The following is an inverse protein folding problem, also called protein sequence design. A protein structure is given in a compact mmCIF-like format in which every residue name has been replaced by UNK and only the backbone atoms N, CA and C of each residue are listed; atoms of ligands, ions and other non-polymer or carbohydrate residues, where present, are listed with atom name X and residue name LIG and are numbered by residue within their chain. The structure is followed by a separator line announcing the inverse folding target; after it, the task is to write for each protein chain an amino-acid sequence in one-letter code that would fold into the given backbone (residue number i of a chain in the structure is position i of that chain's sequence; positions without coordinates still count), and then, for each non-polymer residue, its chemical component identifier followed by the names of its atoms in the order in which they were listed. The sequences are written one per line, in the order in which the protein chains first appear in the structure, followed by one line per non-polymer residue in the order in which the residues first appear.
data_IF_495979176682
#
_entry.id   IF_495979176682
#
_cell.length_a   1.000
_cell.length_b   1.000
_cell.length_c   1.000
_cell.angle_alpha   90.00
_cell.angle_beta   90.00
_cell.angle_gamma   90.00
#
_symmetry.space_group_name_H-M   'P 1'
#
loop_
_entity.id
_entity.type
_entity.pdbx_description
1 polymer ?
#
# COMPACT_ATOMS: atom_id res chain seq x y z
N UNK A 1 -22.66 -22.56 -18.96
CA UNK A 1 -22.94 -21.50 -20.18
C UNK A 1 -21.98 -20.51 -20.30
N UNK A 2 -20.73 -20.29 -19.64
CA UNK A 2 -19.54 -19.57 -19.95
C UNK A 2 -18.57 -20.08 -20.90
N UNK A 3 -18.53 -21.13 -21.23
CA UNK A 3 -18.00 -21.76 -22.54
C UNK A 3 -18.49 -21.37 -23.60
N UNK A 4 -17.11 -20.10 -24.81
CA UNK A 4 -17.05 -19.32 -25.81
C UNK A 4 -17.59 -18.08 -25.88
N UNK A 5 -17.68 -17.40 -24.79
CA UNK A 5 -17.62 -16.06 -24.52
C UNK A 5 -16.14 -15.79 -24.92
N UNK A 6 -15.88 -14.55 -25.42
CA UNK A 6 -14.86 -13.78 -25.11
C UNK A 6 -14.20 -13.18 -23.89
N UNK A 7 -13.28 -13.68 -23.81
CA UNK A 7 -12.81 -13.04 -21.44
C UNK A 7 -13.09 -12.41 -21.00
N UNK A 8 -13.74 -11.07 -22.02
CA UNK A 8 -14.25 -10.03 -21.29
C UNK A 8 -15.77 -10.03 -20.87
N UNK A 9 -16.52 -10.50 -21.67
CA UNK A 9 -17.90 -10.81 -20.96
C UNK A 9 -17.80 -11.83 -20.23
N UNK A 10 -17.10 -12.80 -20.13
CA UNK A 10 -16.58 -13.63 -18.71
C UNK A 10 -16.29 -12.99 -17.59
N UNK A 11 -15.26 -11.74 -17.77
CA UNK A 11 -15.55 -10.94 -16.60
C UNK A 11 -16.41 -9.94 -16.16
N UNK A 12 -17.40 -9.87 -16.98
CA UNK A 12 -18.26 -8.42 -16.88
C UNK A 12 -19.44 -9.48 -16.28
N UNK A 13 -19.88 -10.89 -16.59
CA UNK A 13 -20.93 -11.31 -16.03
C UNK A 13 -20.43 -11.57 -14.29
N UNK A 14 -19.04 -12.08 -14.16
CA UNK A 14 -18.62 -12.31 -13.04
C UNK A 14 -18.59 -11.26 -12.13
N UNK A 15 -18.37 -10.12 -12.70
CA UNK A 15 -18.74 -8.51 -11.67
C UNK A 15 -19.88 -8.18 -11.33
N UNK A 16 -21.32 -8.87 -12.07
CA UNK A 16 -22.21 -8.53 -11.95
C UNK A 16 -22.85 -9.34 -10.78
N UNK A 17 -22.34 -10.48 -11.29
CA UNK A 17 -22.79 -11.45 -10.16
C UNK A 17 -22.33 -11.22 -8.65
N UNK A 18 -21.00 -11.22 -8.57
CA UNK A 18 -20.07 -11.33 -7.16
C UNK A 18 -20.23 -10.12 -6.60
N UNK A 19 -20.83 -8.65 -7.36
CA UNK A 19 -20.93 -7.45 -6.81
C UNK A 19 -22.01 -7.78 -5.59
N UNK A 20 -23.26 -7.83 -5.86
CA UNK A 20 -24.32 -8.28 -4.86
C UNK A 20 -24.08 -9.05 -3.90
N UNK A 21 -23.27 -9.99 -3.83
CA UNK A 21 -23.01 -10.96 -2.77
C UNK A 21 -21.92 -10.40 -2.09
N UNK A 22 -20.67 -9.83 -2.62
CA UNK A 22 -19.44 -9.13 -1.72
C UNK A 22 -20.04 -7.94 -1.03
N UNK A 23 -21.02 -7.29 -1.01
CA UNK A 23 -21.16 -6.06 -0.69
C UNK A 23 -22.52 -6.38 0.37
N UNK A 24 -23.20 -7.19 0.10
CA UNK A 24 -23.77 -7.67 0.99
C UNK A 24 -23.18 -8.28 2.21
N UNK A 25 -22.28 -9.45 2.41
CA UNK A 25 -21.42 -9.88 3.13
C UNK A 25 -20.40 -9.10 3.56
N UNK A 26 -20.28 -7.72 3.12
CA UNK A 26 -19.37 -6.69 3.96
C UNK A 26 -19.84 -5.75 4.88
N UNK A 27 -21.43 -5.95 4.74
CA UNK A 27 -22.56 -4.88 5.15
C UNK A 27 -22.85 -3.74 4.73
N UNK A 28 -21.93 -3.19 2.82
CA UNK A 28 -22.49 -2.53 2.50
C UNK A 28 -23.43 -2.11 1.84
N UNK A 29 -23.93 -0.92 1.04
CA UNK A 29 -24.72 -0.50 0.68
C UNK A 29 -24.38 -1.04 -0.85
N UNK A 30 -25.47 -1.63 -1.87
CA UNK A 30 -25.09 -1.65 -3.17
C UNK A 30 -24.75 -1.03 -4.17
N UNK A 31 -25.57 -0.04 -3.70
CA UNK A 31 -25.11 1.05 -4.63
C UNK A 31 -24.34 2.70 -4.08
N UNK A 32 -23.49 2.27 -3.66
CA UNK A 32 -22.13 3.35 -3.21
C UNK A 32 -21.59 4.20 -4.97
N UNK A 33 -21.98 4.99 -4.21
CA UNK A 33 -21.46 6.54 -5.17
C UNK A 33 -19.45 6.52 -5.09
N UNK A 34 -19.28 6.37 -6.36
CA UNK A 34 -17.80 6.71 -6.39
C UNK A 34 -17.42 8.30 -5.76
N UNK A 35 -18.03 9.19 -6.38
CA UNK A 35 -18.06 10.64 -5.34
C UNK A 35 -17.51 10.71 -4.05
N UNK A 36 -17.99 9.49 -3.04
CA UNK A 36 -17.92 9.83 -1.99
C UNK A 36 -16.73 9.18 -1.19
N UNK A 37 -16.26 8.20 -2.17
CA UNK A 37 -15.14 7.78 -1.64
C UNK A 37 -14.18 8.25 -2.52
N UNK A 38 -13.74 9.16 -3.59
CA UNK A 38 -12.96 8.99 -4.54
C UNK A 38 -12.39 10.68 -4.36
N UNK A 39 -12.88 11.48 -3.55
CA UNK A 39 -12.82 12.79 -3.29
C UNK A 39 -12.80 13.34 -4.94
N UNK A 40 -13.40 13.07 -5.86
CA UNK A 40 -13.73 13.31 -7.07
C UNK A 40 -14.93 13.71 -7.29
N UNK A 41 -15.64 15.12 -7.11
CA UNK A 41 -16.36 16.21 -6.95
C UNK A 41 -17.57 15.73 -7.75
N UNK A 42 -16.87 15.28 -8.97
CA UNK A 42 -18.02 15.01 -9.95
C UNK A 42 -17.98 13.74 -10.89
N UNK A 43 -17.68 13.04 -9.94
CA UNK A 43 -17.97 11.68 -10.69
C UNK A 43 -18.85 10.66 -9.95
N UNK A 44 -20.27 10.48 -10.90
CA UNK A 44 -21.46 10.21 -10.96
C UNK A 44 -21.53 8.87 -11.12
N UNK A 45 -20.45 7.71 -11.17
CA UNK A 45 -20.00 6.74 -11.52
C UNK A 45 -20.14 5.82 -9.96
N UNK A 46 -21.14 4.63 -9.91
CA UNK A 46 -20.68 3.52 -8.66
C UNK A 46 -19.40 2.71 -8.80
N UNK A 47 -19.43 2.17 -7.21
CA UNK A 47 -18.62 1.62 -6.89
C UNK A 47 -19.03 0.49 -6.94
N UNK A 48 -18.04 -0.92 -8.09
CA UNK A 48 -18.09 -2.55 -8.44
C UNK A 48 -17.16 -2.89 -8.07
N UNK A 49 -17.15 -4.23 -7.87
CA UNK A 49 -16.12 -5.26 -7.81
C UNK A 49 -16.09 -5.50 -9.10
N UNK A 50 -14.54 -5.89 -9.22
CA UNK A 50 -13.75 -5.90 -10.37
C UNK A 50 -12.43 -6.80 -10.10
N UNK A 51 -12.85 -7.93 -11.55
CA UNK A 51 -11.68 -8.91 -11.62
C UNK A 51 -10.32 -8.02 -12.82
N UNK A 52 -8.86 -8.20 -12.04
CA UNK A 52 -8.02 -7.87 -12.32
C UNK A 52 -6.86 -8.94 -12.61
N UNK A 53 -5.61 -8.82 -13.63
CA UNK A 53 -4.72 -9.49 -13.31
C UNK A 53 -4.42 -9.80 -11.63
N UNK A 54 -3.98 -8.94 -10.68
CA UNK A 54 -4.02 -9.07 -9.51
C UNK A 54 -5.07 -9.60 -8.65
N UNK A 55 -6.08 -9.93 -9.40
CA UNK A 55 -7.30 -10.34 -8.48
C UNK A 55 -8.24 -9.05 -8.53
N UNK A 56 -9.29 -9.53 -7.44
CA UNK A 56 -10.57 -8.57 -6.96
C UNK A 56 -10.61 -7.40 -6.52
N UNK A 57 -10.97 -6.26 -7.00
CA UNK A 57 -10.64 -5.03 -6.50
C UNK A 57 -11.93 -4.38 -6.54
N UNK A 58 -12.49 -3.14 -5.94
CA UNK A 58 -13.39 -2.34 -6.28
C UNK A 58 -13.15 -1.09 -7.07
N UNK A 59 -13.44 -0.60 -8.04
CA UNK A 59 -13.44 0.30 -9.25
C UNK A 59 -14.67 1.00 -9.40
N UNK A 60 -14.54 2.11 -10.06
CA UNK A 60 -15.83 3.08 -10.66
C UNK A 60 -15.84 2.40 -11.93
N UNK A 61 -17.78 2.26 -12.01
CA UNK A 61 -18.46 2.13 -13.27
C UNK A 61 -17.71 3.19 -13.93
N UNK A 62 -17.49 4.50 -14.17
CA UNK A 62 -16.92 5.32 -15.45
C UNK A 62 -15.84 5.08 -15.58
N UNK A 63 -15.20 3.94 -15.32
CA UNK A 63 -13.61 3.76 -16.18
C UNK A 63 -13.89 3.49 -17.55
N UNK A 64 -12.64 4.27 -18.33
CA UNK A 64 -11.54 4.86 -18.02
C UNK A 64 -11.67 6.32 -17.69
N UNK A 65 -12.73 7.29 -17.74
CA UNK A 65 -12.57 8.36 -17.36
C UNK A 65 -12.67 8.73 -15.62
N UNK A 66 -13.00 7.91 -15.28
CA UNK A 66 -12.60 7.46 -13.41
C UNK A 66 -11.87 7.03 -13.45
N UNK A 67 -10.63 6.57 -13.03
CA UNK A 67 -9.51 5.61 -12.90
C UNK A 67 -10.08 5.26 -11.15
N UNK A 68 -10.17 5.44 -10.54
CA UNK A 68 -10.48 5.35 -8.78
C UNK A 68 -10.43 3.56 -9.01
N UNK A 69 -9.58 3.17 -8.31
CA UNK A 69 -9.80 1.66 -7.63
C UNK A 69 -9.25 1.62 -6.26
N UNK A 70 -9.67 0.47 -5.21
CA UNK A 70 -9.21 0.09 -3.79
C UNK A 70 -9.29 -1.35 -4.07
N UNK A 71 -8.28 -2.09 -3.02
CA UNK A 71 -8.89 -3.18 -2.83
C UNK A 71 -9.58 -4.10 -1.97
N UNK A 72 -10.23 -5.15 -2.52
CA UNK A 72 -11.64 -5.36 -1.38
C UNK A 72 -10.99 -5.51 -0.04
N UNK A 73 -10.00 -5.54 0.33
CA UNK A 73 -9.60 -5.44 1.58
C UNK A 73 -9.49 -4.15 2.20
N UNK A 74 -9.06 -3.43 1.95
CA UNK A 74 -9.01 -1.84 2.38
C UNK A 74 -10.56 -1.80 2.48
N UNK A 75 -11.10 -1.41 1.24
CA UNK A 75 -12.79 -1.00 1.39
C UNK A 75 -13.22 -1.90 2.72
N UNK A 76 -13.33 -3.01 2.54
CA UNK A 76 -13.74 -3.72 3.81
C UNK A 76 -13.88 -3.37 5.40
N UNK A 77 -11.96 -2.85 5.44
CA UNK A 77 -11.96 -2.31 6.59
C UNK A 77 -12.49 -0.70 6.87
N UNK A 78 -13.03 0.28 5.57
CA UNK A 78 -13.63 1.05 5.71
C UNK A 78 -15.18 1.28 5.87
N UNK A 79 -15.66 0.05 5.10
CA UNK A 79 -16.96 0.20 5.61
C UNK A 79 -17.60 -0.88 6.53
N UNK A 80 -16.68 -1.32 7.39
CA UNK A 80 -17.34 -2.35 8.32
C UNK A 80 -16.31 -2.10 9.46
N UNK A 81 -16.35 -0.24 10.18
CA UNK A 81 -15.63 -0.21 11.09
C UNK A 81 -16.02 -1.20 12.51
N UNK A 82 -16.85 -2.12 12.06
CA UNK A 82 -17.41 -2.78 13.71
C UNK A 82 -16.45 -3.67 14.36
N UNK A 83 -15.15 -3.46 14.95
CA UNK A 83 -14.38 -4.13 15.50
C UNK A 83 -14.07 -2.99 16.75
N UNK A 84 -14.35 -1.60 16.81
CA UNK A 84 -14.03 -1.32 18.74
C UNK A 84 -15.01 -0.57 18.55
N UNK A 85 -15.79 -0.39 19.64
CA UNK A 85 -16.41 0.24 20.60
C UNK A 85 -15.70 1.47 20.85
N UNK A 86 -15.93 3.23 20.37
CA UNK A 86 -15.47 3.40 20.69
C UNK A 86 -14.39 4.73 19.99
N UNK A 87 -14.16 3.95 18.67
CA UNK A 87 -12.98 4.66 17.25
C UNK A 87 -13.85 5.49 16.92
N UNK A 88 -13.84 6.85 16.83
CA UNK A 88 -13.93 7.79 15.61
C UNK A 88 -13.68 7.57 14.28
N UNK A 89 -14.54 7.77 13.26
CA UNK A 89 -14.61 7.42 11.94
C UNK A 89 -13.55 7.93 11.39
N UNK A 90 -11.92 7.37 10.92
CA UNK A 90 -11.06 8.01 10.37
C UNK A 90 -11.47 8.22 8.99
N UNK A 91 -11.55 9.06 8.60
CA UNK A 91 -11.57 9.45 6.93
C UNK A 91 -10.57 9.85 6.05
N UNK A 92 -9.85 9.35 5.34
CA UNK A 92 -8.43 9.16 4.51
C UNK A 92 -8.70 10.34 3.19
N UNK A 93 -7.87 11.40 2.67
CA UNK A 93 -6.50 11.70 3.47
C UNK A 93 -6.29 11.86 4.50
N UNK A 94 -5.46 11.38 5.81
CA UNK A 94 -5.73 12.06 6.97
C UNK A 94 -4.37 12.45 7.36
N UNK A 95 -4.33 13.89 7.34
CA UNK A 95 -2.80 14.70 7.94
C UNK A 95 -2.57 14.52 9.01
N UNK A 96 -1.21 14.55 9.31
CA UNK A 96 -0.76 14.05 10.35
C UNK A 96 -0.09 15.04 10.82
N UNK A 97 0.99 15.78 10.00
CA UNK A 97 1.32 17.28 10.21
C UNK A 97 2.27 17.71 9.61
N UNK A 98 3.30 18.82 9.91
CA UNK A 98 4.11 18.84 9.02
C UNK A 98 5.62 18.95 9.54
N UNK A 99 6.18 17.99 8.69
CA UNK A 99 7.71 17.23 8.68
C UNK A 99 8.34 18.71 9.08
N UNK A 100 9.26 18.53 9.93
CA UNK A 100 10.17 19.51 10.02
C UNK A 100 11.55 20.33 9.41
N UNK A 101 12.02 19.09 8.98
CA UNK A 101 12.70 19.14 8.31
C UNK A 101 12.26 19.72 6.63
N UNK A 102 11.72 19.32 5.92
CA UNK A 102 10.87 19.76 5.00
C UNK A 102 9.87 20.74 4.55
N UNK A 103 9.44 21.26 5.92
CA UNK A 103 8.05 22.31 5.98
C UNK A 103 7.04 21.81 5.23
N UNK A 104 6.60 20.50 4.65
CA UNK A 104 5.83 19.92 3.61
C UNK A 104 5.04 19.03 4.90
N UNK A 105 3.45 19.10 4.27
CA UNK A 105 2.86 18.65 5.16
C UNK A 105 2.41 16.79 4.77
N UNK A 106 2.60 15.48 6.28
CA UNK A 106 2.62 14.48 5.77
C UNK A 106 1.24 14.00 6.15
N UNK A 107 0.89 13.87 5.25
CA UNK A 107 -0.52 12.88 5.27
C UNK A 107 -0.61 10.98 5.18
N UNK A 108 -1.70 10.39 5.51
CA UNK A 108 -1.80 9.35 5.27
C UNK A 108 -2.89 8.86 4.21
N UNK A 109 -2.58 8.21 3.32
CA UNK A 109 -2.99 8.30 1.97
C UNK A 109 -3.62 6.76 1.77
N UNK A 110 -4.96 6.39 1.44
CA UNK A 110 -5.29 5.23 0.60
C UNK A 110 -5.33 4.90 -0.90
N UNK A 111 -4.67 3.99 -1.05
CA UNK A 111 -4.22 3.74 -2.53
C UNK A 111 -4.82 2.51 -3.15
N UNK A 112 -4.69 2.21 -4.26
CA UNK A 112 -5.01 0.76 -4.92
C UNK A 112 -4.11 -0.79 -4.17
N UNK A 113 -3.14 0.03 -3.95
CA UNK A 113 -2.07 -1.06 -3.30
C UNK A 113 -1.96 -0.85 -1.73
N UNK A 114 -3.08 -0.33 -0.86
CA UNK A 114 -2.73 -0.07 0.26
C UNK A 114 -3.23 1.46 0.91
N UNK A 115 -2.61 1.74 2.08
CA UNK A 115 -2.35 2.95 2.98
C UNK A 115 -0.52 3.03 2.48
N UNK A 116 -0.56 4.55 2.05
CA UNK A 116 1.28 4.91 1.86
C UNK A 116 1.16 6.75 2.94
N UNK A 117 2.00 6.65 3.12
CA UNK A 117 2.88 7.98 3.55
C UNK A 117 2.78 9.28 2.50
N UNK A 118 2.15 10.61 2.40
CA UNK A 118 2.88 11.11 0.96
C UNK A 118 2.97 12.74 1.82
N UNK A 119 4.37 12.97 1.36
CA UNK A 119 4.80 14.07 1.67
C UNK A 119 4.63 15.17 0.62
N UNK A 120 3.75 16.43 1.28
CA UNK A 120 3.45 17.20 0.06
C UNK A 120 2.19 17.06 -0.28
N UNK A 121 1.96 17.80 -1.51
CA UNK A 121 0.53 17.61 -1.92
C UNK A 121 1.20 17.17 -3.53
N UNK A 122 0.26 16.85 -4.38
CA UNK A 122 0.10 16.05 -5.51
C UNK A 122 -0.01 17.90 -6.44
N UNK A 123 0.84 18.60 -7.20
CA UNK A 123 1.15 19.63 -8.22
C UNK A 123 1.57 19.18 -8.68
N UNK A 124 1.21 20.03 -10.56
CA UNK A 124 2.39 19.76 -11.40
C UNK A 124 3.83 19.89 -12.10
N UNK A 125 4.31 20.73 -10.59
CA UNK A 125 5.68 20.74 -10.90
C UNK A 125 6.33 20.04 -10.22
N UNK A 126 5.74 19.78 -8.24
CA UNK A 126 6.28 18.48 -7.81
C UNK A 126 5.68 17.80 -7.21
N UNK A 127 6.25 16.27 -7.57
CA UNK A 127 5.91 14.68 -7.50
C UNK A 127 5.95 14.86 -5.96
N UNK A 128 4.94 14.57 -5.22
CA UNK A 128 5.22 14.23 -3.51
C UNK A 128 5.84 12.79 -3.49
N UNK A 129 6.65 12.95 -2.06
CA UNK A 129 7.50 12.00 -2.17
C UNK A 129 6.10 10.81 -1.46
N UNK A 130 5.95 9.29 -1.80
CA UNK A 130 5.16 8.30 -0.97
C UNK A 130 5.65 7.58 -0.89
N UNK A 131 5.24 6.91 0.61
CA UNK A 131 6.43 5.12 1.09
C UNK A 131 5.23 4.97 1.87
N UNK A 132 4.97 3.13 1.02
CA UNK A 132 3.56 2.20 1.29
C UNK A 132 4.32 2.16 2.71
N UNK A 133 2.95 2.41 3.48
CA UNK A 133 2.97 2.14 5.10
C UNK A 133 3.28 0.84 5.40
N UNK A 134 3.96 0.02 5.74
CA UNK A 134 4.37 -1.31 6.22
C UNK A 134 3.25 -2.53 7.43
N UNK A 135 2.64 -3.00 7.22
CA UNK A 135 1.71 -4.00 7.41
C UNK A 135 2.22 -3.81 9.11
N UNK A 136 3.21 -3.27 10.19
CA UNK A 136 3.38 -3.64 11.23
C UNK A 136 2.93 -2.24 11.73
N UNK A 137 2.49 -0.94 10.96
CA UNK A 137 1.88 -0.12 11.61
C UNK A 137 0.76 0.33 11.17
N UNK A 138 -0.19 0.57 12.44
CA UNK A 138 -1.66 0.97 11.94
C UNK A 138 -2.16 2.15 11.27
N UNK A 139 -2.79 2.24 9.97
CA UNK A 139 -2.85 4.03 9.68
C UNK A 139 -3.87 4.42 10.54
N UNK A 140 -4.46 4.08 11.63
CA UNK A 140 -5.34 4.79 12.41
C UNK A 140 -4.67 5.37 13.61
N UNK A 141 -3.33 4.87 13.99
CA UNK A 141 -2.56 5.12 15.25
C UNK A 141 -1.67 5.82 15.10
N UNK A 142 -1.23 5.79 13.43
CA UNK A 142 0.04 6.21 13.12
C UNK A 142 0.62 7.47 13.71
N UNK A 143 1.30 8.00 14.01
CA UNK A 143 2.17 9.02 14.62
C UNK A 143 2.90 10.01 13.94
N UNK A 144 3.03 11.54 13.94
CA UNK A 144 3.77 11.72 13.18
C UNK A 144 5.31 11.56 13.15
N UNK A 145 6.12 11.10 14.12
CA UNK A 145 7.37 10.88 14.73
C UNK A 145 7.66 9.31 13.58
N UNK A 146 7.10 8.66 13.81
CA UNK A 146 7.46 7.32 13.01
C UNK A 146 6.72 7.87 11.24
N UNK A 147 5.57 8.58 11.43
CA UNK A 147 5.70 8.89 9.63
C UNK A 147 6.76 9.92 8.75
N UNK A 148 7.28 10.65 9.74
CA UNK A 148 8.17 11.17 9.21
C UNK A 148 9.79 10.75 8.94
N UNK A 149 10.12 9.22 10.19
CA UNK A 149 11.17 8.65 9.85
C UNK A 149 10.72 7.97 8.75
N UNK A 150 9.59 7.34 8.46
CA UNK A 150 9.35 6.35 7.61
C UNK A 150 9.63 7.29 6.35
N UNK A 151 9.15 8.46 5.98
CA UNK A 151 9.42 9.14 4.63
C UNK A 151 10.80 9.62 4.52
N UNK A 152 11.34 9.47 5.39
CA UNK A 152 13.51 9.69 5.21
C UNK A 152 13.78 8.00 4.55
N UNK A 153 13.15 7.51 4.76
CA UNK A 153 14.03 5.73 3.29
C UNK A 153 14.08 6.70 2.36
N UNK A 154 15.00 5.70 1.81
CA UNK A 154 16.12 4.63 2.14
C UNK A 154 16.89 5.77 3.45
N UNK A 155 17.48 4.77 4.47
CA UNK A 155 18.50 4.64 5.39
C UNK A 155 19.75 4.11 5.36
N UNK A 156 20.94 3.94 5.51
CA UNK A 156 22.16 3.76 5.77
C UNK A 156 22.37 3.39 6.93
N UNK A 157 22.23 2.16 7.24
CA UNK A 157 22.92 1.42 8.07
C UNK A 157 24.07 1.23 8.78
N UNK A 158 24.92 1.34 7.75
CA UNK A 158 26.86 1.33 7.70
C UNK A 158 27.33 0.61 6.52
N UNK A 159 28.53 0.45 6.72
CA UNK A 159 29.40 -0.58 5.68
C UNK A 159 29.53 -1.66 5.99
N UNK A 160 28.80 -2.69 4.80
CA UNK A 160 29.27 -4.22 4.72
C UNK A 160 30.21 -4.69 5.20
N UNK A 161 30.84 -5.91 6.64
CA UNK A 161 32.16 -6.07 6.66
C UNK A 161 33.11 -6.30 5.84
N UNK A 162 34.55 -5.89 5.80
CA UNK A 162 35.40 -5.82 5.18
C UNK A 162 35.03 -5.09 3.63
N UNK A 163 33.96 -4.30 3.97
CA UNK A 163 33.55 -3.86 2.20
C UNK A 163 32.89 -1.76 2.70
N UNK A 164 33.54 -1.03 1.55
CA UNK A 164 32.97 -0.11 1.87
C UNK A 164 31.45 0.37 1.39
N UNK A 165 31.22 -0.72 0.97
CA UNK A 165 29.91 -0.40 0.33
C UNK A 165 28.93 -0.51 0.95
N UNK A 166 27.50 0.38 1.16
CA UNK A 166 26.39 0.59 2.20
C UNK A 166 25.65 -0.45 2.03
N UNK A 167 25.34 -0.69 3.27
CA UNK A 167 23.60 -1.70 3.67
C UNK A 167 22.75 -0.87 4.20
N UNK A 168 21.68 -0.51 2.91
CA UNK A 168 20.62 -0.09 3.17
C UNK A 168 19.53 -0.24 4.14
N UNK A 169 18.30 0.29 4.37
CA UNK A 169 17.22 -0.37 4.98
C UNK A 169 16.02 0.66 3.96
N UNK A 170 15.24 -0.11 3.23
CA UNK A 170 13.80 0.71 3.00
C UNK A 170 12.81 -0.13 2.80
N UNK A 171 11.70 0.38 2.21
CA UNK A 171 10.67 -0.02 1.99
C UNK A 171 10.60 0.16 0.49
N UNK A 172 9.60 -1.65 -0.29
CA UNK A 172 9.50 -1.51 -1.47
C UNK A 172 8.41 -1.89 -1.82
N UNK A 173 8.01 -2.43 -2.97
CA UNK A 173 6.65 -2.89 -3.54
C UNK A 173 5.82 -4.09 -2.70
N UNK A 174 7.03 -5.14 -2.09
CA UNK A 174 7.08 -6.62 -1.65
C UNK A 174 7.26 -6.29 0.00
N UNK A 175 7.29 -4.81 0.68
CA UNK A 175 7.57 -4.47 1.97
C UNK A 175 8.75 -4.02 2.45
N UNK A 176 9.17 -4.35 3.77
CA UNK A 176 10.48 -3.77 4.12
C UNK A 176 11.33 -4.62 3.48
N UNK A 177 12.41 -3.96 3.17
CA UNK A 177 13.63 -5.17 3.05
C UNK A 177 15.27 -3.97 3.69
N UNK A 178 16.46 -4.58 3.45
CA UNK A 178 17.87 -4.57 3.40
C UNK A 178 18.35 -5.10 2.01
N UNK A 179 19.39 -4.10 1.72
CA UNK A 179 19.76 -4.01 0.39
C UNK A 179 21.17 -3.51 0.36
N UNK A 180 22.68 -5.02 0.06
CA UNK A 180 23.86 -4.69 -0.21
C UNK A 180 24.33 -4.82 -1.60
N UNK A 181 24.76 -4.02 -2.25
CA UNK A 181 25.02 -4.16 -3.82
C UNK A 181 23.30 -4.50 -4.57
N UNK A 182 23.27 -5.71 -4.94
CA UNK A 182 22.69 -6.49 -5.99
C UNK A 182 21.78 -7.41 -5.19
N UNK A 183 22.12 -7.27 -3.47
CA UNK A 183 21.13 -8.27 -2.60
C UNK A 183 20.26 -8.01 -2.12
N UNK A 184 19.11 -8.49 -1.95
CA UNK A 184 18.18 -8.07 -1.35
C UNK A 184 17.77 -9.00 -0.09
N UNK A 185 17.28 -8.38 0.93
CA UNK A 185 17.12 -9.45 2.28
C UNK A 185 15.71 -8.81 2.73
N UNK A 186 14.54 -9.75 2.14
CA UNK A 186 12.98 -9.35 3.39
C UNK A 186 13.53 -9.34 4.65
N UNK A 187 13.15 -8.48 5.25
CA UNK A 187 12.87 -8.26 6.71
C UNK A 187 11.34 -8.89 7.33
N UNK A 188 10.42 -9.45 6.72
CA UNK A 188 9.49 -10.12 7.12
C UNK A 188 8.98 -9.42 8.22
N UNK A 189 8.37 -10.45 8.91
CA UNK A 189 7.49 -10.12 10.23
C UNK A 189 8.83 -10.08 11.74
N UNK A 190 9.90 -10.39 11.60
CA UNK A 190 11.03 -10.48 12.46
C UNK A 190 11.75 -9.05 13.12
N UNK A 191 11.55 -7.94 11.69
CA UNK A 191 12.36 -6.70 12.15
C UNK A 191 11.58 -5.51 11.94
N UNK A 192 11.98 -4.75 12.31
CA UNK A 192 11.01 -3.41 11.50
C UNK A 192 12.18 -2.77 11.01
N UNK A 193 12.01 -1.68 10.09
CA UNK A 193 12.71 -1.30 9.46
C UNK A 193 13.64 0.33 10.02
N UNK A 194 12.67 0.97 10.89
CA UNK A 194 13.37 1.97 11.73
C UNK A 194 14.05 1.69 12.47
N UNK A 195 14.23 0.27 13.16
CA UNK A 195 14.62 -0.18 14.33
C UNK A 195 15.51 -1.37 13.78
N UNK A 196 16.15 -1.41 13.02
CA UNK A 196 16.63 -2.65 11.90
C UNK A 196 18.69 -2.05 12.46
N UNK A 197 19.74 -2.72 12.99
CA UNK A 197 20.99 -2.46 13.16
C UNK A 197 22.03 -3.06 12.41
N UNK A 198 22.74 -2.63 11.61
CA UNK A 198 23.69 -3.23 10.64
C UNK A 198 23.81 -4.65 11.30
N UNK A 199 24.29 -5.02 11.97
CA UNK A 199 24.58 -6.63 12.31
C UNK A 199 23.36 -7.61 11.95
N UNK A 200 21.78 -7.40 12.29
CA UNK A 200 21.14 -7.81 12.26
C UNK A 200 20.88 -8.28 10.46
N UNK A 201 21.36 -6.57 9.99
CA UNK A 201 21.33 -6.60 8.67
C UNK A 201 22.44 -7.35 7.44
N UNK A 202 23.52 -7.17 8.50
CA UNK A 202 24.38 -8.48 7.65
C UNK A 202 24.10 -10.22 7.74
N UNK A 203 23.60 -10.06 9.01
CA UNK A 203 23.08 -11.69 9.28
C UNK A 203 22.12 -12.25 8.34
N UNK A 204 21.01 -11.41 7.76
CA UNK A 204 20.34 -11.84 7.11
C UNK A 204 20.87 -11.73 5.40
N UNK A 205 21.31 -10.50 5.16
CA UNK A 205 21.96 -10.42 4.15
C UNK A 205 23.05 -12.03 3.69
N UNK A 206 23.78 -12.45 4.97
CA UNK A 206 24.66 -13.49 4.39
C UNK A 206 23.89 -14.89 4.71
N UNK A 207 22.78 -14.74 5.29
CA UNK A 207 21.95 -16.06 4.93
C UNK A 207 21.50 -16.60 3.75
N UNK A 208 20.76 -15.40 3.17
CA UNK A 208 20.87 -15.39 1.72
C UNK A 208 22.12 -15.18 0.86
N UNK A 209 23.15 -15.35 0.89
CA UNK A 209 24.36 -15.85 0.25
C UNK A 209 24.69 -17.24 -0.06
N UNK A 210 24.47 -18.02 1.32
CA UNK A 210 24.54 -19.22 1.60
C UNK A 210 23.39 -20.09 1.11
N UNK A 211 22.17 -19.20 -0.08
CA UNK A 211 20.82 -20.12 -0.23
C UNK A 211 20.94 -19.85 -1.73
N UNK A 212 22.14 -18.92 -2.75
CA UNK A 212 21.95 -18.91 -3.69
C UNK A 212 22.75 -20.52 -4.34
N UNK A 213 22.15 -21.77 -5.00
CA UNK A 213 23.40 -22.27 -5.22
C UNK A 213 23.73 -21.80 -6.65
N UNK A 214 25.52 -22.28 -6.94
CA UNK A 214 26.69 -21.52 -7.61
C UNK A 214 25.59 -21.73 -9.31
N UNK A 215 25.14 -21.11 -9.74
CA UNK A 215 25.30 -21.61 -11.15
C UNK A 215 26.66 -21.95 -11.89
N UNK A 216 26.63 -23.60 -12.31
CA UNK A 216 27.81 -23.43 -12.95
C UNK A 216 27.59 -22.93 -14.61
N UNK A 217 29.22 -22.50 -14.55
CA UNK A 217 29.89 -21.47 -16.01
C UNK A 217 29.42 -22.44 -17.19
#
# INVERSE_FOLDING_TARGET
EVMGKPNREVIDVINEELSPVIFKKIGGDIDIKCSSWANTENCEGNLGVKVGKMGGFIGCSNYPECKFTISIGAFVKEVNPKNREGDEIITFPRTLGIDADSKKEIAVHLGPYGYYLQLGKDTDEDKPKRVTLPKSYDQNTIGMNIASQLIKLPITLGNFPNSEDPVIANIGAYGPYVKYQDIFASLGRKYDVLEINLDQAVELLSLIHISEPTRPS
#
